data_IF_672032304242
#
_entry.id   IF_672032304242
#
_cell.length_a   1.000
_cell.length_b   1.000
_cell.length_c   1.000
_cell.angle_alpha   90.00
_cell.angle_beta   90.00
_cell.angle_gamma   90.00
#
_symmetry.space_group_name_H-M   'P 1'
#
loop_
_entity.id
_entity.type
_entity.pdbx_description
1 polymer ?
#
# COMPACT_ATOMS: atom_id res chain seq x y z
N UNK A 1 16.86 6.53 -22.30
CA UNK A 1 16.59 7.30 -22.09
C UNK A 1 16.05 6.51 -21.67
N UNK A 2 15.80 6.87 -20.87
CA UNK A 2 16.05 6.59 -20.57
C UNK A 2 15.82 6.70 -19.71
N UNK A 3 15.61 7.18 -18.73
CA UNK A 3 15.02 6.87 -17.78
C UNK A 3 14.25 6.56 -17.57
N UNK A 4 13.70 6.13 -17.33
CA UNK A 4 12.90 5.38 -16.86
C UNK A 4 12.65 4.71 -16.10
N UNK A 5 13.35 4.56 -15.74
CA UNK A 5 13.26 3.79 -14.78
C UNK A 5 13.04 4.61 -13.25
N UNK A 6 11.75 5.46 -13.06
CA UNK A 6 11.66 6.23 -12.38
C UNK A 6 11.48 6.01 -11.29
N UNK A 7 10.48 6.26 -10.89
CA UNK A 7 10.25 5.92 -9.15
C UNK A 7 9.09 5.13 -9.74
N UNK A 8 9.07 3.51 -9.53
CA UNK A 8 8.47 2.78 -9.70
C UNK A 8 7.83 2.65 -8.46
N UNK A 9 7.42 3.10 -7.09
CA UNK A 9 7.13 3.16 -5.67
C UNK A 9 6.96 4.71 -5.43
N UNK A 10 6.14 4.65 -4.73
CA UNK A 10 5.18 5.89 -4.49
C UNK A 10 4.68 5.95 -3.35
N UNK A 11 4.66 7.12 -1.93
CA UNK A 11 4.20 7.06 -0.85
C UNK A 11 2.61 7.27 -0.76
N UNK A 12 1.81 6.82 -0.40
CA UNK A 12 0.28 6.41 -0.38
C UNK A 12 -0.50 7.03 0.94
N UNK A 13 -0.98 7.06 1.19
CA UNK A 13 -2.09 7.27 2.00
C UNK A 13 -3.39 6.47 1.93
N UNK A 14 -2.85 5.31 3.14
CA UNK A 14 -4.10 4.49 3.68
C UNK A 14 -4.61 4.05 4.62
N UNK A 15 -6.37 4.03 4.65
CA UNK A 15 -6.88 3.87 5.99
C UNK A 15 -7.03 3.18 6.57
N UNK A 16 -7.14 2.46 7.68
CA UNK A 16 -7.35 1.13 8.39
C UNK A 16 -8.31 0.68 8.61
N UNK A 17 -8.71 -0.34 7.90
CA UNK A 17 -9.92 -0.99 7.88
C UNK A 17 -10.09 -1.66 9.01
N UNK A 18 -9.12 -2.79 9.01
CA UNK A 18 -8.73 -3.50 9.74
C UNK A 18 -7.60 -4.07 10.35
N UNK A 19 -7.25 -4.65 11.54
CA UNK A 19 -5.95 -5.24 11.71
C UNK A 19 -4.78 -4.00 12.12
N UNK A 20 -4.02 -4.54 12.75
CA UNK A 20 -3.08 -3.53 13.83
C UNK A 20 -1.64 -3.41 12.95
N UNK A 21 -1.59 -2.55 12.06
CA UNK A 21 -0.23 -2.34 11.17
C UNK A 21 1.01 -1.93 12.43
N UNK A 22 1.90 -2.41 11.51
CA UNK A 22 3.28 -1.92 11.90
C UNK A 22 4.46 -0.98 11.41
N UNK A 23 5.38 -0.55 11.89
CA UNK A 23 6.00 0.62 11.09
C UNK A 23 6.90 -0.31 10.30
N UNK A 24 7.14 -0.69 8.75
CA UNK A 24 8.39 -1.52 8.68
C UNK A 24 7.77 -2.90 7.87
N UNK A 25 6.69 -2.72 8.29
CA UNK A 25 5.72 -4.10 7.94
C UNK A 25 5.15 -4.40 6.45
N UNK A 26 5.86 -5.53 5.85
CA UNK A 26 5.63 -5.15 4.16
C UNK A 26 3.74 -5.71 4.15
N UNK A 27 3.52 -4.77 3.05
CA UNK A 27 2.19 -5.18 2.58
C UNK A 27 2.27 -5.93 1.26
N UNK A 28 1.82 -7.22 1.18
CA UNK A 28 1.29 -8.23 0.65
C UNK A 28 0.18 -8.43 0.15
N UNK A 29 -0.20 -8.99 -1.05
CA UNK A 29 -1.46 -9.53 -1.26
C UNK A 29 -1.57 -10.58 -1.73
N UNK A 30 -1.88 -11.82 -1.86
CA UNK A 30 -1.63 -12.71 -2.46
C UNK A 30 -0.18 -13.30 -2.38
N UNK A 31 0.00 -13.17 -3.65
CA UNK A 31 1.49 -13.47 -4.08
C UNK A 31 2.42 -11.99 -5.00
N UNK A 32 1.16 -10.81 -4.68
CA UNK A 32 2.13 -9.19 -5.00
C UNK A 32 2.54 -8.82 -4.06
N UNK A 33 3.69 -8.61 -3.53
CA UNK A 33 4.35 -7.57 -2.50
C UNK A 33 4.27 -6.00 -3.09
N UNK A 34 3.43 -5.13 -2.37
CA UNK A 34 3.02 -3.85 -2.97
C UNK A 34 3.85 -2.96 -2.30
N UNK A 35 4.60 -3.08 -1.28
CA UNK A 35 5.58 -2.57 -0.54
C UNK A 35 5.77 -2.34 0.87
N UNK A 36 6.04 -1.44 1.84
CA UNK A 36 6.16 -1.50 3.24
C UNK A 36 5.96 -0.50 4.00
N UNK A 37 4.84 -0.18 5.35
CA UNK A 37 4.31 0.78 6.08
C UNK A 37 5.76 1.55 6.19
N UNK A 38 5.80 2.92 6.10
CA UNK A 38 6.83 3.53 6.30
C UNK A 38 6.24 4.96 8.10
N UNK A 39 4.77 4.81 8.08
CA UNK A 39 4.40 6.03 8.89
C UNK A 39 3.30 5.23 9.18
N UNK A 40 2.95 5.45 10.50
CA UNK A 40 1.30 5.09 11.22
C UNK A 40 0.54 6.17 11.85
N UNK A 41 -0.43 6.71 11.37
CA UNK A 41 -1.16 7.83 12.38
C UNK A 41 -2.65 7.29 12.57
N UNK A 42 -2.85 7.56 13.67
CA UNK A 42 -4.03 7.10 14.17
C UNK A 42 -4.57 6.02 13.05
N UNK A 43 -5.67 6.03 12.65
CA UNK A 43 -6.56 5.11 12.12
C UNK A 43 -5.77 5.34 10.19
N UNK A 44 -4.76 5.86 9.89
CA UNK A 44 -4.26 5.87 9.04
C UNK A 44 -2.58 5.44 8.92
N UNK A 45 -1.90 4.84 7.68
CA UNK A 45 -0.66 4.71 7.43
C UNK A 45 -0.66 5.47 6.07
N UNK A 46 1.10 5.79 5.98
CA UNK A 46 1.55 6.08 4.38
C UNK A 46 2.55 4.61 4.58
N UNK A 47 2.18 4.31 3.25
CA UNK A 47 3.21 3.32 2.39
C UNK A 47 3.60 3.41 1.41
N UNK A 48 5.07 2.96 0.78
CA UNK A 48 5.81 3.28 0.16
C UNK A 48 5.16 2.07 -0.96
N UNK A 49 4.36 1.89 -2.07
CA UNK A 49 3.92 1.51 -2.49
C UNK A 49 4.05 1.47 -3.94
N UNK A 50 3.88 0.30 -5.13
CA UNK A 50 4.59 0.25 -6.59
C UNK A 50 3.30 0.78 -6.98
N UNK A 51 3.49 1.55 -7.88
CA UNK A 51 2.62 2.19 -8.27
C UNK A 51 2.02 1.72 -8.89
N UNK A 52 2.29 0.44 -9.99
CA UNK A 52 1.76 -0.48 -10.99
C UNK A 52 0.63 -0.85 -10.02
N UNK A 53 0.51 -1.56 -9.19
CA UNK A 53 0.06 -2.39 -8.23
C UNK A 53 -0.99 -1.24 -7.36
N UNK A 54 -0.56 -0.40 -7.26
CA UNK A 54 -1.19 0.42 -6.25
C UNK A 54 -2.90 1.04 -7.18
N UNK A 55 -2.13 1.74 -8.81
CA UNK A 55 -3.44 1.77 -9.30
C UNK A 55 -3.95 1.16 -9.79
N UNK A 56 -3.60 -0.29 -10.06
CA UNK A 56 -4.78 -1.14 -10.36
C UNK A 56 -5.91 -1.34 -8.80
N UNK A 57 -5.07 -1.15 -7.93
CA UNK A 57 -6.42 -0.99 -6.73
C UNK A 57 -6.97 0.35 -6.93
N UNK A 58 -6.71 1.24 -6.98
CA UNK A 58 -7.19 2.74 -7.01
C UNK A 58 -8.37 2.49 -8.32
N UNK A 59 -7.83 1.89 -9.17
CA UNK A 59 -8.89 2.31 -10.19
C UNK A 59 -10.11 0.99 -10.76
N UNK A 60 -9.80 0.19 -9.40
CA UNK A 60 -10.56 -0.84 -8.92
C UNK A 60 -11.62 -0.59 -7.86
N UNK A 61 -10.99 0.30 -7.16
CA UNK A 61 -11.74 0.81 -6.01
C UNK A 61 -11.64 -0.25 -4.87
N UNK A 62 -10.68 -0.92 -4.86
CA UNK A 62 -10.28 -2.40 -4.24
C UNK A 62 -9.55 -1.92 -3.15
N UNK A 63 -9.75 -2.59 -1.86
CA UNK A 63 -9.06 -2.62 -0.82
C UNK A 63 -7.38 -3.31 -0.79
N UNK A 64 -6.86 -3.35 0.04
CA UNK A 64 -5.57 -4.14 0.24
C UNK A 64 -5.83 -5.08 0.75
N UNK A 65 -5.90 -6.75 1.19
CA UNK A 65 -5.88 -7.31 2.31
C UNK A 65 -4.76 -7.97 2.14
N UNK A 66 -4.26 -8.18 3.39
CA UNK A 66 -2.84 -8.81 3.28
C UNK A 66 -3.29 -10.35 4.21
N UNK A 67 -2.55 -11.42 4.02
CA UNK A 67 -2.80 -12.43 4.52
C UNK A 67 -2.26 -12.24 5.92
N UNK A 68 -2.15 -11.51 7.08
CA UNK A 68 -2.03 -10.95 8.22
C UNK A 68 -3.40 -10.25 9.07
N UNK A 69 -4.54 -10.34 7.59
CA UNK A 69 -5.94 -9.60 8.39
C UNK A 69 -5.89 -8.57 8.18
N UNK A 70 -4.31 -7.57 7.89
CA UNK A 70 -4.89 -6.20 7.34
C UNK A 70 -5.33 -5.69 6.51
N UNK A 71 -6.43 -4.62 6.72
CA UNK A 71 -7.35 -4.02 5.16
C UNK A 71 -6.69 -3.13 5.61
N UNK A 72 -6.30 -2.26 4.54
CA UNK A 72 -6.42 -1.00 4.08
C UNK A 72 -7.32 -0.54 2.86
N UNK A 73 -7.25 0.61 2.68
CA UNK A 73 -8.28 1.37 1.75
C UNK A 73 -7.46 2.66 1.51
N UNK A 74 -7.02 2.94 0.07
CA UNK A 74 -6.81 4.36 -0.31
C UNK A 74 -7.43 5.50 0.39
N UNK A 75 -6.99 6.39 0.43
CA UNK A 75 -7.85 7.43 0.89
C UNK A 75 -7.03 8.71 -0.24
N UNK A 76 -8.11 8.67 -1.05
CA UNK A 76 -8.45 9.70 -2.13
C UNK A 76 -8.74 11.10 -1.67
#
# INVERSE_FOLDING_TARGET
MKYRSLLKKKIYSLEIKEGSPLIGQVIKDDENEFGKIISIKNDSVLAMLKIELAEKKINTKKQIKTNKGLVLEFIL
#
